data_IF_974455501878
#
_entry.id   IF_974455501878
#
_cell.length_a   1.000
_cell.length_b   1.000
_cell.length_c   1.000
_cell.angle_alpha   90.00
_cell.angle_beta   90.00
_cell.angle_gamma   90.00
#
_symmetry.space_group_name_H-M   'P 1'
#
loop_
_entity.id
_entity.type
_entity.pdbx_description
1 polymer ?
#
# COMPACT_ATOMS: atom_id res chain seq x y z
N UNK A 1 8.73 -11.46 -39.21
CA UNK A 1 7.36 -11.17 -38.52
C UNK A 1 6.96 -11.80 -36.98
N UNK A 2 6.40 -10.58 -35.90
CA UNK A 2 5.92 -10.87 -35.08
C UNK A 2 6.90 -11.07 -33.88
N UNK A 3 6.78 -9.86 -32.93
CA UNK A 3 6.18 -9.20 -31.56
C UNK A 3 5.74 -10.52 -30.89
N UNK A 4 6.55 -10.66 -29.59
CA UNK A 4 6.06 -10.72 -28.18
C UNK A 4 6.26 -9.35 -27.06
N UNK A 5 5.58 -8.70 -27.39
CA UNK A 5 6.00 -7.13 -26.42
C UNK A 5 5.59 -8.25 -25.07
N UNK A 6 6.71 -8.75 -23.78
CA UNK A 6 6.53 -9.00 -22.91
C UNK A 6 6.50 -7.59 -21.88
N UNK A 7 5.24 -7.26 -21.69
CA UNK A 7 5.11 -6.22 -20.96
C UNK A 7 5.54 -6.86 -19.34
N UNK A 8 6.64 -7.14 -18.66
CA UNK A 8 6.83 -7.47 -17.94
C UNK A 8 7.04 -5.93 -17.11
N UNK A 9 5.89 -5.27 -16.46
CA UNK A 9 5.91 -4.54 -15.68
C UNK A 9 7.40 -4.37 -14.66
N UNK A 10 8.68 -4.16 -15.09
CA UNK A 10 9.81 -4.08 -14.30
C UNK A 10 9.24 -3.58 -13.02
N UNK A 11 9.96 -4.19 -11.55
CA UNK A 11 8.90 -3.76 -10.57
C UNK A 11 9.35 -2.10 -10.02
N UNK A 12 8.43 -1.05 -10.17
CA UNK A 12 8.63 0.45 -10.20
C UNK A 12 9.00 0.41 -8.60
N UNK A 13 10.19 0.49 -8.27
CA UNK A 13 10.77 0.89 -6.47
C UNK A 13 12.11 0.45 -6.99
N UNK A 14 12.54 1.45 -5.88
CA UNK A 14 14.07 1.14 -5.58
C UNK A 14 14.44 0.22 -4.44
N UNK A 15 15.22 -0.67 -4.20
CA UNK A 15 15.65 -1.60 -3.26
C UNK A 15 15.69 -0.79 -1.99
N UNK A 16 15.81 0.64 -1.96
CA UNK A 16 15.42 1.21 -0.36
C UNK A 16 14.31 1.50 -0.23
N UNK A 17 13.11 1.64 -1.18
CA UNK A 17 11.65 1.55 -0.55
C UNK A 17 11.23 0.43 -0.26
N UNK A 18 11.61 -0.94 -1.14
CA UNK A 18 11.53 -2.07 -0.74
C UNK A 18 11.64 -2.45 1.07
N UNK A 19 13.07 -1.95 1.25
CA UNK A 19 13.67 -1.74 2.90
C UNK A 19 12.70 -0.78 3.26
N UNK A 20 12.25 0.34 3.29
CA UNK A 20 11.41 0.86 4.34
C UNK A 20 9.94 0.24 4.61
N UNK A 21 8.95 -0.15 3.07
CA UNK A 21 8.36 -1.20 3.63
C UNK A 21 8.17 -2.31 4.54
N UNK A 22 9.40 -3.22 4.46
CA UNK A 22 9.79 -4.05 5.38
C UNK A 22 9.84 -3.68 6.70
N UNK A 23 10.56 -2.71 6.98
CA UNK A 23 10.65 -2.17 8.34
C UNK A 23 9.25 -1.57 8.96
N UNK A 24 8.31 -1.07 8.26
CA UNK A 24 6.80 -0.31 8.60
C UNK A 24 5.89 -1.99 8.61
N UNK A 25 6.03 -2.84 8.06
CA UNK A 25 5.74 -4.58 8.21
C UNK A 25 6.09 -5.27 8.96
N UNK A 26 7.22 -5.13 9.83
CA UNK A 26 7.85 -5.66 10.78
C UNK A 26 7.17 -4.92 11.92
N UNK A 27 6.47 -3.63 12.01
CA UNK A 27 6.37 -3.10 12.97
C UNK A 27 4.66 -3.11 12.99
N UNK A 28 3.68 -4.30 11.69
CA UNK A 28 2.34 -3.82 11.74
C UNK A 28 1.15 -4.09 12.65
N UNK A 29 1.88 -4.79 13.83
CA UNK A 29 1.02 -4.15 15.26
C UNK A 29 0.38 -2.75 15.35
N UNK A 30 1.49 -1.79 15.02
CA UNK A 30 1.54 -0.59 15.25
C UNK A 30 0.38 -0.01 14.64
N UNK A 31 -0.74 -1.05 14.05
CA UNK A 31 -1.58 -0.15 13.05
C UNK A 31 -3.14 0.33 13.89
N UNK A 32 -3.02 1.19 13.94
CA UNK A 32 -4.09 2.04 14.39
C UNK A 32 -5.78 0.78 14.47
N UNK A 33 -5.34 0.38 13.32
CA UNK A 33 -7.30 -0.40 13.54
C UNK A 33 -6.91 -1.93 13.23
N UNK A 34 -5.97 -2.84 14.12
CA UNK A 34 -5.34 -3.90 13.69
C UNK A 34 -6.59 -5.09 14.12
N UNK A 35 -7.57 -4.43 15.14
CA UNK A 35 -8.59 -5.24 15.53
C UNK A 35 -10.52 -4.40 14.83
N UNK A 36 -10.36 -3.87 14.19
CA UNK A 36 -11.26 -3.22 13.60
C UNK A 36 -11.24 -3.50 11.80
N UNK A 37 -12.34 -3.82 11.69
CA UNK A 37 -13.02 -3.92 9.85
C UNK A 37 -14.01 -3.50 9.66
N UNK A 38 -14.48 -2.23 8.41
CA UNK A 38 -15.14 -2.13 8.16
C UNK A 38 -15.44 -1.87 6.78
N UNK A 39 -16.35 -2.08 6.02
CA UNK A 39 -15.68 -2.73 4.49
C UNK A 39 -16.66 -1.44 3.91
N UNK A 40 -17.25 -0.35 4.27
CA UNK A 40 -17.43 0.59 3.83
C UNK A 40 -17.93 1.88 4.67
N UNK A 41 -17.25 2.60 5.39
CA UNK A 41 -16.11 3.76 4.43
C UNK A 41 -14.95 2.79 4.74
N UNK A 42 -14.47 2.30 5.71
CA UNK A 42 -13.17 1.67 6.27
C UNK A 42 -13.35 1.79 7.61
N UNK A 43 -12.44 1.51 8.79
CA UNK A 43 -11.23 1.06 8.30
C UNK A 43 -10.72 -0.54 7.73
N UNK A 44 -10.75 -0.30 6.21
CA UNK A 44 -10.24 -1.69 5.37
C UNK A 44 -8.56 -1.85 4.94
N UNK A 45 -8.52 -3.12 4.34
CA UNK A 45 -7.92 -3.34 3.61
C UNK A 45 -6.86 -2.13 2.52
N UNK A 46 -7.04 -1.30 2.05
CA UNK A 46 -6.94 -0.42 1.64
C UNK A 46 -6.00 1.07 2.57
N UNK A 47 -6.84 1.28 3.87
CA UNK A 47 -6.57 1.87 4.84
C UNK A 47 -5.33 1.56 5.06
N UNK A 48 -5.17 0.06 5.48
CA UNK A 48 -3.66 -0.54 5.69
C UNK A 48 -2.89 -0.34 4.91
N UNK A 49 -3.36 -0.47 3.19
CA UNK A 49 -1.81 -0.02 2.83
C UNK A 49 -1.71 1.44 2.44
N UNK A 50 -2.82 2.23 2.60
CA UNK A 50 -2.18 3.89 2.58
C UNK A 50 -1.80 4.13 4.01
N UNK A 51 -1.54 3.57 4.97
CA UNK A 51 -0.82 4.04 6.26
C UNK A 51 0.36 3.46 6.38
N UNK A 52 1.00 2.31 5.45
CA UNK A 52 1.98 1.61 5.07
C UNK A 52 2.94 2.40 4.30
N UNK A 53 2.02 3.14 3.43
CA UNK A 53 2.83 3.96 2.60
C UNK A 53 3.12 5.24 2.44
N UNK A 54 2.01 5.82 3.99
CA UNK A 54 2.40 7.28 4.76
C UNK A 54 3.62 6.69 5.65
N UNK A 55 3.60 5.20 6.87
CA UNK A 55 4.98 5.19 7.43
C UNK A 55 5.88 5.12 7.04
N UNK A 56 5.99 4.92 5.35
CA UNK A 56 7.56 4.23 4.78
C UNK A 56 7.83 5.44 3.80
N UNK A 57 7.04 6.50 4.60
CA UNK A 57 7.41 8.09 3.57
C UNK A 57 7.69 7.40 1.71
N UNK A 58 6.48 6.50 1.20
CA UNK A 58 6.62 6.20 -0.16
C UNK A 58 5.57 7.68 -0.78
N UNK A 59 5.67 8.76 -1.39
CA UNK A 59 4.25 9.50 -2.00
C UNK A 59 3.85 8.72 -3.38
N UNK A 60 2.94 7.48 -3.21
CA UNK A 60 2.29 6.68 -4.25
C UNK A 60 0.97 6.52 -3.50
N UNK A 61 0.39 7.54 -4.48
CA UNK A 61 -1.24 7.49 -4.01
C UNK A 61 -2.09 6.37 -4.73
N UNK A 62 -2.83 5.67 -3.99
CA UNK A 62 -3.69 4.62 -3.99
C UNK A 62 -4.38 5.01 -5.09
N UNK A 63 -5.17 4.43 -6.06
CA UNK A 63 -6.16 4.43 -6.82
C UNK A 63 -7.27 5.25 -6.39
N UNK A 64 -7.97 6.13 -7.55
CA UNK A 64 -9.24 6.80 -6.89
C UNK A 64 -10.40 5.40 -6.11
N UNK A 65 -10.21 4.55 -6.83
CA UNK A 65 -11.25 3.38 -6.55
C UNK A 65 -10.93 2.31 -5.39
N UNK A 66 -10.06 2.85 -4.45
CA UNK A 66 -9.56 2.20 -3.32
C UNK A 66 -10.41 2.64 -2.44
N UNK A 67 -11.47 2.10 -2.18
CA UNK A 67 -12.51 2.49 -1.03
C UNK A 67 -11.56 2.42 0.30
N UNK A 68 -11.98 3.72 1.14
CA UNK A 68 -11.45 3.27 2.55
C UNK A 68 -9.47 3.50 2.51
N UNK A 69 -9.40 4.14 1.49
CA UNK A 69 -7.38 4.93 1.33
C UNK A 69 -7.79 6.18 1.74
N UNK A 70 -8.47 6.78 2.46
CA UNK A 70 -9.09 7.93 2.98
C UNK A 70 -8.78 8.14 4.17
N UNK A 71 -9.71 6.71 5.02
CA UNK A 71 -10.14 6.79 6.14
C UNK A 71 -9.01 7.46 7.24
N UNK A 72 -9.29 8.29 8.06
CA UNK A 72 -8.62 9.21 8.86
C UNK A 72 -7.69 7.62 9.39
N UNK A 73 -6.38 7.97 9.91
CA UNK A 73 -5.44 7.22 10.17
C UNK A 73 -3.56 8.18 11.01
#
# INVERSE_FOLDING_TARGET
MSAADRRGSRPRGTGEEALRLKRVLESAEAYPFCHRYAYWPGPNSNTFAAWVLRKAGIRHALARRAIGRGYPC
#
